data_IF_375218263234
#
_entry.id   IF_375218263234
#
_cell.length_a   1.000
_cell.length_b   1.000
_cell.length_c   1.000
_cell.angle_alpha   90.00
_cell.angle_beta   90.00
_cell.angle_gamma   90.00
#
_symmetry.space_group_name_H-M   'P 1'
#
loop_
_entity.id
_entity.type
_entity.pdbx_description
1 polymer ?
#
# COMPACT_ATOMS: atom_id res chain seq x y z
N UNK A 1 -15.43 -13.53 -7.44
CA UNK A 1 -15.41 -12.01 -8.07
C UNK A 1 -13.95 -11.30 -8.36
N UNK A 2 -13.85 -10.80 -9.12
CA UNK A 2 -12.67 -10.29 -9.39
C UNK A 2 -13.34 -8.84 -9.08
N UNK A 3 -12.91 -7.60 -8.52
CA UNK A 3 -12.91 -5.94 -8.03
C UNK A 3 -12.10 -5.87 -8.68
N UNK A 4 -12.51 -4.72 -10.16
CA UNK A 4 -12.19 -3.76 -10.72
C UNK A 4 -11.05 -3.08 -9.72
N UNK A 5 -9.70 -3.29 -10.54
CA UNK A 5 -8.92 -2.18 -9.60
C UNK A 5 -9.28 -0.51 -9.75
N UNK A 6 -9.90 0.10 -8.51
CA UNK A 6 -10.15 1.40 -8.87
C UNK A 6 -8.78 2.49 -8.75
N UNK A 7 -9.41 4.06 -8.64
CA UNK A 7 -8.48 5.26 -9.13
C UNK A 7 -7.97 5.14 -7.49
N UNK A 8 -8.53 4.99 -6.23
CA UNK A 8 -7.13 4.91 -5.29
C UNK A 8 -5.77 3.90 -5.53
N UNK A 9 -6.99 2.50 -5.95
CA UNK A 9 -6.04 1.36 -6.36
C UNK A 9 -4.22 1.85 -7.28
N UNK A 10 -4.66 2.38 -8.16
CA UNK A 10 -4.08 2.67 -9.19
C UNK A 10 -2.53 3.81 -8.95
N UNK A 11 -3.20 4.59 -7.47
CA UNK A 11 -2.80 5.36 -7.06
C UNK A 11 -1.85 5.05 -6.14
N UNK A 12 -2.36 4.53 -5.24
CA UNK A 12 -1.37 3.64 -4.17
C UNK A 12 -0.71 2.72 -5.04
N UNK A 13 -0.68 1.81 -6.13
CA UNK A 13 0.50 1.22 -6.93
C UNK A 13 1.56 2.27 -7.50
N UNK A 14 1.23 3.77 -7.64
CA UNK A 14 2.22 4.96 -7.92
C UNK A 14 2.99 5.16 -6.89
N UNK A 15 2.56 5.42 -5.58
CA UNK A 15 3.23 5.66 -4.40
C UNK A 15 4.17 4.52 -4.47
N UNK A 16 3.63 2.91 -4.57
CA UNK A 16 4.66 2.16 -4.09
C UNK A 16 6.24 2.37 -5.64
N UNK A 17 5.60 2.30 -6.74
CA UNK A 17 6.71 2.54 -7.68
C UNK A 17 7.39 3.93 -7.30
N UNK A 18 6.81 5.20 -7.02
CA UNK A 18 7.96 6.42 -6.68
C UNK A 18 8.90 6.26 -5.57
N UNK A 19 8.16 5.63 -4.35
CA UNK A 19 9.66 4.89 -3.41
C UNK A 19 10.66 3.90 -4.03
N UNK A 20 10.69 3.02 -5.41
CA UNK A 20 11.03 2.02 -6.01
C UNK A 20 11.96 3.33 -6.64
N UNK A 21 11.77 4.05 -7.13
CA UNK A 21 12.78 4.78 -7.78
C UNK A 21 14.58 4.96 -7.70
N UNK A 22 14.14 5.29 -5.91
CA UNK A 22 15.25 5.61 -5.25
C UNK A 22 15.95 4.18 -5.17
N UNK A 23 15.64 3.08 -5.66
CA UNK A 23 16.76 1.55 -5.82
C UNK A 23 15.99 0.82 -7.07
N UNK A 24 17.35 0.21 -7.22
CA UNK A 24 17.36 -0.45 -8.27
C UNK A 24 15.98 -1.06 -8.41
N UNK A 25 16.13 -2.20 -9.40
CA UNK A 25 15.67 -2.71 -10.27
C UNK A 25 15.60 -4.15 -9.75
N UNK A 26 16.30 -4.80 -9.01
CA UNK A 26 16.94 -5.85 -8.33
C UNK A 26 16.66 -5.03 -6.97
N UNK A 27 16.05 -4.41 -6.67
CA UNK A 27 15.83 -4.36 -4.96
C UNK A 27 14.06 -4.23 -4.65
N UNK A 28 13.48 -5.45 -3.54
CA UNK A 28 12.03 -5.92 -3.21
C UNK A 28 12.12 -5.08 -1.92
N UNK A 29 11.34 -3.49 -2.37
CA UNK A 29 11.30 -2.73 -1.05
C UNK A 29 9.77 -3.48 -0.54
N UNK A 30 9.77 -3.74 0.80
CA UNK A 30 8.63 -4.07 1.12
C UNK A 30 8.36 -3.03 2.03
N UNK A 31 7.12 -2.89 2.02
CA UNK A 31 6.02 -1.45 2.04
C UNK A 31 4.95 -2.07 3.40
N UNK A 32 4.80 -1.55 4.30
CA UNK A 32 4.29 -1.83 5.16
C UNK A 32 2.96 -0.19 4.98
N UNK A 33 1.69 -0.68 4.86
CA UNK A 33 0.54 -0.13 5.16
C UNK A 33 -0.76 -0.02 6.81
N UNK A 34 -0.83 1.05 7.00
CA UNK A 34 -1.27 1.37 8.10
C UNK A 34 -2.78 1.87 8.37
N UNK A 35 -3.40 0.75 8.01
CA UNK A 35 -5.01 0.28 7.88
C UNK A 35 -6.09 0.93 9.38
N UNK A 36 -6.97 1.89 9.29
CA UNK A 36 -7.50 2.05 10.32
C UNK A 36 -8.83 1.29 10.14
N UNK A 37 -9.35 0.35 11.60
CA UNK A 37 -10.30 -0.11 11.73
C UNK A 37 -11.05 0.49 12.56
N UNK A 38 -12.21 0.45 12.63
CA UNK A 38 -13.17 0.92 13.87
C UNK A 38 -13.34 -0.42 14.70
N UNK A 39 -13.93 -0.12 15.83
CA UNK A 39 -14.32 -1.41 16.86
C UNK A 39 -15.00 -2.16 16.49
N UNK A 40 -16.32 -2.22 16.27
CA UNK A 40 -16.93 -3.00 15.06
C UNK A 40 -16.29 -4.12 14.44
N UNK A 41 -15.76 -3.33 13.11
CA UNK A 41 -14.69 -4.54 12.60
C UNK A 41 -13.47 -5.02 12.82
N UNK A 42 -12.62 -4.59 14.21
CA UNK A 42 -12.00 -5.40 14.73
C UNK A 42 -12.06 -6.29 15.35
N UNK A 43 -13.08 -6.46 15.96
CA UNK A 43 -14.23 -7.51 16.69
C UNK A 43 -15.15 -8.17 15.84
N UNK A 44 -14.91 -7.92 14.74
CA UNK A 44 -16.76 -9.03 13.76
C UNK A 44 -16.38 -10.28 14.04
N UNK A 45 -15.15 -11.01 14.63
CA UNK A 45 -14.59 -12.16 14.67
C UNK A 45 -14.58 -12.65 16.05
N UNK A 46 -14.50 -12.00 16.72
CA UNK A 46 -13.92 -12.16 18.23
C UNK A 46 -15.04 -12.54 19.00
N UNK A 47 -15.63 -13.47 18.42
CA UNK A 47 -17.24 -14.23 19.12
C UNK A 47 -16.24 -15.08 20.05
N UNK A 48 -15.05 -15.75 19.70
CA UNK A 48 -14.00 -16.59 20.18
C UNK A 48 -12.86 -16.88 20.46
N UNK A 49 -12.36 -16.30 21.76
CA UNK A 49 -10.89 -16.30 22.21
C UNK A 49 -9.97 -15.69 22.05
N UNK A 50 -10.26 -14.54 23.25
CA UNK A 50 -9.23 -13.47 23.50
C UNK A 50 -9.83 -12.89 24.92
N UNK A 51 -8.82 -13.01 26.06
CA UNK A 51 -9.62 -12.58 28.07
C UNK A 51 -9.33 -11.25 27.82
N UNK A 52 -9.01 -10.32 26.90
CA UNK A 52 -8.52 -8.93 27.07
C UNK A 52 -8.99 -8.28 25.76
N UNK A 53 -9.56 -7.57 25.73
CA UNK A 53 -10.11 -6.59 24.29
C UNK A 53 -8.60 -6.04 24.23
N UNK A 54 -8.08 -5.70 23.02
CA UNK A 54 -7.02 -5.36 22.40
C UNK A 54 -7.07 -3.63 22.38
N UNK A 55 -5.81 -2.75 23.11
CA UNK A 55 -6.20 -1.58 23.52
C UNK A 55 -5.98 -0.80 21.76
N UNK A 56 -6.98 0.29 21.97
CA UNK A 56 -6.80 0.54 20.62
C UNK A 56 -5.64 1.81 20.35
N UNK A 57 -5.01 1.75 18.79
CA UNK A 57 -3.81 2.32 18.80
C UNK A 57 -4.30 4.24 18.46
N UNK A 58 -5.23 4.62 18.49
CA UNK A 58 -5.73 6.05 17.97
C UNK A 58 -6.50 6.44 19.21
N UNK A 59 -7.23 7.46 20.08
CA UNK A 59 -8.05 8.09 21.14
C UNK A 59 -8.22 9.45 20.22
N UNK A 60 -9.64 9.47 20.50
CA UNK A 60 -9.90 11.13 19.92
C UNK A 60 -9.63 12.02 20.82
N UNK A 61 -9.08 11.79 21.52
CA UNK A 61 -8.07 13.07 22.92
C UNK A 61 -7.15 13.03 22.85
N UNK A 62 -6.28 12.42 22.45
CA UNK A 62 -4.51 12.26 22.14
C UNK A 62 -4.08 11.91 20.84
N UNK A 63 -5.19 11.81 19.24
CA UNK A 63 -4.82 11.37 18.50
C UNK A 63 -3.75 12.14 17.50
N UNK A 64 -3.19 13.54 17.97
CA UNK A 64 -1.95 14.04 17.27
C UNK A 64 -0.68 13.58 17.80
N UNK A 65 -0.83 12.98 19.20
CA UNK A 65 0.24 12.04 20.29
C UNK A 65 0.13 10.47 19.47
N UNK A 66 -0.87 9.74 19.01
CA UNK A 66 -1.29 8.78 18.88
C UNK A 66 -0.17 8.79 17.26
N UNK A 67 -0.87 10.06 16.23
CA UNK A 67 -0.55 9.63 14.84
C UNK A 67 1.13 9.69 14.87
N UNK A 68 1.76 10.73 15.73
CA UNK A 68 3.29 10.79 15.82
C UNK A 68 3.99 9.87 16.32
N UNK A 69 3.30 8.60 17.44
CA UNK A 69 4.01 7.37 17.55
C UNK A 69 3.91 6.57 16.19
N UNK A 70 3.02 6.77 15.41
CA UNK A 70 3.15 6.45 14.23
C UNK A 70 3.50 6.81 13.14
N UNK A 71 4.33 7.79 13.32
CA UNK A 71 5.57 8.29 12.80
C UNK A 71 4.72 9.40 11.41
N UNK A 72 3.79 10.00 11.95
CA UNK A 72 3.13 10.66 11.49
C UNK A 72 4.26 12.59 11.87
N UNK A 73 4.74 13.01 10.79
CA UNK A 73 5.56 14.25 10.91
C UNK A 73 4.40 15.46 12.15
N UNK A 74 5.34 16.43 12.64
CA UNK A 74 4.41 17.69 13.29
C UNK A 74 4.15 18.63 12.56
N UNK A 75 4.71 18.59 11.02
CA UNK A 75 4.04 19.62 10.36
C UNK A 75 2.58 18.80 9.27
N UNK A 76 2.61 17.85 9.23
CA UNK A 76 1.42 16.99 9.07
C UNK A 76 0.29 16.89 9.70
N UNK A 77 1.03 16.34 11.35
CA UNK A 77 -0.45 16.48 11.85
C UNK A 77 -1.21 18.11 11.81
N UNK A 78 -0.45 19.12 12.30
CA UNK A 78 -0.65 20.67 11.97
C UNK A 78 -1.70 21.01 11.32
N UNK A 79 -1.57 20.36 10.00
CA UNK A 79 -2.06 20.65 8.88
C UNK A 79 -3.38 20.14 8.75
N UNK A 80 -3.43 18.68 9.12
CA UNK A 80 -4.60 17.86 9.33
C UNK A 80 -5.58 18.01 10.68
N UNK A 81 -5.09 19.09 11.34
CA UNK A 81 -5.42 19.58 12.76
C UNK A 81 -6.26 20.78 11.99
N UNK A 82 -6.11 21.64 10.91
CA UNK A 82 -6.84 22.63 10.01
C UNK A 82 -7.67 22.21 9.39
N UNK A 83 -7.39 21.07 8.64
CA UNK A 83 -8.72 20.24 7.65
C UNK A 83 -9.90 20.09 8.49
N UNK A 84 -9.52 19.18 9.87
CA UNK A 84 -10.18 18.79 10.74
C UNK A 84 -11.45 20.18 11.51
N UNK A 85 -10.61 21.17 11.83
CA UNK A 85 -10.99 21.81 12.16
C UNK A 85 -11.98 23.00 11.23
N UNK A 86 -11.63 22.92 9.92
CA UNK A 86 -12.79 23.64 8.57
C UNK A 86 -13.20 22.62 8.33
N UNK A 87 -13.60 21.44 8.63
CA UNK A 87 -14.54 20.60 8.26
C UNK A 87 -14.13 20.01 6.59
N UNK A 88 -13.19 20.24 6.21
CA UNK A 88 -12.65 19.88 4.76
C UNK A 88 -12.23 18.49 4.87
N UNK A 89 -11.68 17.56 5.85
CA UNK A 89 -11.73 16.42 6.52
C UNK A 89 -12.29 15.71 7.20
N UNK A 90 -12.90 14.72 7.43
CA UNK A 90 -13.78 13.86 8.67
C UNK A 90 -12.69 13.32 9.35
N UNK A 91 -11.67 12.74 8.81
CA UNK A 91 -10.63 11.54 10.02
C UNK A 91 -10.90 10.44 9.14
N UNK A 92 -9.81 9.77 8.51
CA UNK A 92 -9.93 8.27 8.08
C UNK A 92 -11.42 7.79 7.93
N UNK A 93 -11.44 6.66 7.16
CA UNK A 93 -12.21 5.77 6.52
C UNK A 93 -12.01 4.28 7.58
N UNK A 94 -13.05 3.48 8.01
CA UNK A 94 -12.62 2.26 8.85
C UNK A 94 -12.33 1.41 6.85
N UNK A 95 -11.49 0.58 6.85
CA UNK A 95 -11.09 -0.17 6.11
C UNK A 95 -11.80 -1.02 5.44
N UNK A 96 -12.53 -1.45 6.30
CA UNK A 96 -13.49 -3.18 6.27
C UNK A 96 -14.80 -2.13 6.15
N UNK A 97 -15.51 -1.70 6.39
CA UNK A 97 -16.78 -0.91 6.60
C UNK A 97 -17.03 0.61 6.13
N UNK A 98 -16.08 0.98 5.51
CA UNK A 98 -16.03 2.54 5.41
C UNK A 98 -16.31 4.10 5.84
N UNK A 99 -16.86 3.39 7.40
CA UNK A 99 -17.03 4.39 7.80
C UNK A 99 -16.14 5.34 8.74
N UNK A 100 -16.67 6.72 8.59
CA UNK A 100 -15.87 7.68 9.12
C UNK A 100 -15.23 7.54 10.61
N UNK A 101 -13.69 7.79 10.68
CA UNK A 101 -13.65 7.79 12.03
C UNK A 101 -12.71 8.98 12.83
N UNK A 102 -13.58 9.86 13.27
CA UNK A 102 -13.57 11.04 13.68
C UNK A 102 -12.59 11.06 14.57
N UNK A 103 -11.56 11.96 14.31
CA UNK A 103 -10.26 12.43 15.47
C UNK A 103 -10.62 12.98 16.46
N UNK A 104 -11.83 13.73 16.42
CA UNK A 104 -12.24 14.56 17.61
C UNK A 104 -13.53 14.33 18.22
N UNK A 105 -13.70 13.75 19.16
CA UNK A 105 -15.03 13.38 19.62
C UNK A 105 -15.65 12.18 19.26
N UNK A 106 -14.80 11.35 18.63
CA UNK A 106 -15.01 10.05 18.06
C UNK A 106 -14.83 8.99 18.79
N UNK A 107 -15.25 7.62 18.96
CA UNK A 107 -14.69 6.72 19.15
C UNK A 107 -13.17 6.18 18.63
N UNK A 108 -12.46 5.65 19.33
CA UNK A 108 -11.49 5.38 19.45
C UNK A 108 -11.49 4.06 18.35
N UNK A 109 -10.42 4.00 17.44
CA UNK A 109 -9.91 3.05 16.63
C UNK A 109 -8.49 2.12 16.94
N UNK A 110 -8.49 1.56 15.71
CA UNK A 110 -7.28 0.65 15.47
C UNK A 110 -6.48 0.97 14.16
N UNK A 111 -5.38 0.58 14.22
CA UNK A 111 -4.56 0.78 13.20
C UNK A 111 -3.57 -0.66 12.45
N UNK A 112 -4.56 -1.34 11.71
CA UNK A 112 -3.86 -3.19 11.49
C UNK A 112 -2.82 -2.84 10.09
N UNK A 113 -1.79 -3.13 10.54
CA UNK A 113 -0.73 -3.61 9.47
C UNK A 113 -1.38 -4.32 8.51
N UNK A 114 -0.34 -4.06 6.89
CA UNK A 114 -0.76 -4.95 6.24
C UNK A 114 0.16 -4.62 4.79
N UNK A 115 0.11 -5.58 3.85
CA UNK A 115 1.25 -5.25 2.58
C UNK A 115 0.07 -4.83 1.73
N UNK A 116 0.71 -4.13 0.39
CA UNK A 116 -0.03 -3.19 -0.43
C UNK A 116 -1.14 -4.45 -1.02
N UNK A 117 -0.63 -5.92 -1.22
CA UNK A 117 -1.78 -6.39 -2.00
C UNK A 117 -2.98 -6.75 -1.13
N UNK A 118 -2.79 -7.06 0.34
CA UNK A 118 -3.65 -6.91 1.24
C UNK A 118 -4.94 -5.51 0.82
N UNK A 119 -4.08 -4.62 0.92
CA UNK A 119 -4.48 -2.98 0.82
C UNK A 119 -5.69 -3.19 -0.09
N UNK A 120 -4.85 -3.44 -1.47
CA UNK A 120 -5.56 -3.09 -3.14
C UNK A 120 -6.55 -4.23 -3.10
N UNK A 121 -7.16 -5.22 -1.86
CA UNK A 121 -8.02 -6.09 -2.07
C UNK A 121 -7.85 -7.18 -2.97
N UNK A 122 -6.43 -7.13 -3.95
CA UNK A 122 -6.00 -7.47 -4.93
C UNK A 122 -5.85 -9.27 -4.46
N UNK A 123 -6.38 -10.11 -4.88
CA UNK A 123 -5.88 -11.69 -4.81
C UNK A 123 -4.83 -11.73 -5.13
N UNK A 124 -4.05 -12.26 -3.98
CA UNK A 124 -2.71 -12.53 -4.38
C UNK A 124 -2.63 -14.47 -5.45
N UNK A 125 -2.39 -13.93 -6.16
CA UNK A 125 -2.76 -15.40 -7.57
C UNK A 125 -1.70 -16.32 -7.58
N UNK A 126 -2.05 -17.67 -6.75
CA UNK A 126 -1.40 -19.04 -7.04
C UNK A 126 -0.64 -19.28 -8.19
N UNK A 127 -0.84 -18.61 -8.93
CA UNK A 127 0.00 -19.10 -10.39
C UNK A 127 0.89 -18.26 -11.16
N UNK A 128 2.06 -18.52 -11.67
CA UNK A 128 3.08 -18.10 -12.28
C UNK A 128 3.13 -17.15 -13.10
N UNK A 129 2.16 -16.55 -14.09
CA UNK A 129 1.36 -16.16 -15.20
C UNK A 129 0.29 -15.14 -14.55
N UNK A 130 1.01 -13.37 -14.46
CA UNK A 130 0.15 -12.14 -14.82
C UNK A 130 -0.82 -12.42 -15.40
N UNK A 131 -1.95 -11.68 -14.87
CA UNK A 131 -3.26 -11.88 -15.41
C UNK A 131 -3.15 -10.55 -16.70
N UNK A 132 -4.22 -10.60 -17.62
CA UNK A 132 -3.85 -9.56 -18.29
C UNK A 132 -4.10 -8.38 -17.80
N UNK A 133 -4.97 -8.02 -16.38
CA UNK A 133 -5.65 -6.56 -15.78
C UNK A 133 -4.48 -6.43 -15.41
N UNK A 134 -3.33 -7.39 -14.44
CA UNK A 134 -2.17 -6.85 -13.78
C UNK A 134 -1.26 -6.19 -14.40
N UNK A 135 -1.17 -6.91 -15.70
CA UNK A 135 0.00 -6.36 -17.03
C UNK A 135 -0.58 -5.11 -17.10
N UNK A 136 -1.74 -4.29 -17.68
CA UNK A 136 -2.19 -3.66 -17.59
C UNK A 136 -1.87 -2.45 -16.33
N UNK A 137 -2.33 -2.68 -15.41
CA UNK A 137 -2.07 -1.98 -14.52
C UNK A 137 -0.56 -1.52 -14.35
N UNK A 138 0.50 -2.44 -14.07
CA UNK A 138 1.82 -2.75 -14.11
C UNK A 138 2.19 -1.50 -15.13
N UNK A 139 1.42 -1.93 -16.42
CA UNK A 139 2.16 -1.04 -17.77
C UNK A 139 2.21 0.43 -17.51
N UNK A 140 0.78 0.68 -17.05
CA UNK A 140 0.15 2.07 -16.80
C UNK A 140 0.82 2.97 -15.79
N UNK A 141 1.40 2.36 -14.59
CA UNK A 141 2.31 2.72 -13.18
C UNK A 141 3.62 3.04 -13.33
N UNK A 142 4.07 2.13 -14.87
CA UNK A 142 5.52 2.00 -14.96
C UNK A 142 5.46 3.64 -16.33
N UNK A 143 4.32 3.76 -16.92
CA UNK A 143 4.49 4.77 -17.98
C UNK A 143 4.34 4.26 -19.46
N UNK A 144 4.49 3.05 -19.19
CA UNK A 144 5.46 2.07 -20.21
C UNK A 144 6.72 1.74 -20.48
N UNK A 145 7.33 2.10 -19.57
CA UNK A 145 8.99 2.18 -19.25
C UNK A 145 9.49 0.64 -18.52
N UNK A 146 10.34 0.45 -18.75
CA UNK A 146 11.25 -0.24 -18.24
C UNK A 146 12.15 -0.02 -16.92
N UNK A 147 11.75 -1.11 -16.02
CA UNK A 147 11.89 -0.74 -14.67
C UNK A 147 13.40 -0.61 -14.36
N UNK A 148 14.02 -1.40 -15.23
CA UNK A 148 15.86 -1.36 -14.95
C UNK A 148 16.61 -0.05 -16.20
N UNK A 149 16.07 -0.09 -17.23
CA UNK A 149 16.98 0.68 -18.59
C UNK A 149 16.24 1.90 -18.80
N UNK A 150 14.96 2.02 -18.70
CA UNK A 150 14.09 2.85 -18.44
C UNK A 150 13.57 2.97 -19.80
N UNK A 151 13.96 2.29 -20.92
CA UNK A 151 13.55 2.42 -22.81
C UNK A 151 12.15 2.24 -22.39
N UNK A 152 11.30 2.82 -23.31
CA UNK A 152 10.08 3.00 -23.78
C UNK A 152 9.57 1.62 -24.19
N UNK A 153 8.49 1.50 -24.02
CA UNK A 153 8.10 -0.11 -23.90
C UNK A 153 6.75 0.05 -24.27
N UNK A 154 6.12 -0.89 -25.28
CA UNK A 154 4.23 -1.09 -25.92
C UNK A 154 4.28 -2.40 -25.26
N UNK A 155 3.03 -2.81 -25.36
CA UNK A 155 2.37 -3.45 -24.82
C UNK A 155 3.04 -4.99 -25.46
N UNK A 156 3.26 -4.99 -26.78
CA UNK A 156 3.88 -6.52 -27.12
C UNK A 156 5.10 -6.21 -27.08
N UNK A 157 6.10 -5.70 -26.52
CA UNK A 157 7.50 -5.57 -26.08
C UNK A 157 8.03 -5.52 -24.52
N UNK A 158 6.64 -5.08 -23.77
CA UNK A 158 7.00 -5.21 -22.60
C UNK A 158 7.30 -6.78 -21.83
N UNK A 159 8.06 -7.72 -21.23
CA UNK A 159 7.77 -8.53 -20.64
C UNK A 159 7.80 -7.94 -19.08
N UNK A 160 6.97 -9.03 -18.27
CA UNK A 160 6.50 -8.78 -16.48
C UNK A 160 6.78 -9.75 -15.81
N UNK A 161 7.82 -9.23 -15.02
CA UNK A 161 8.55 -10.72 -14.31
C UNK A 161 8.49 -10.38 -12.70
N UNK A 162 8.44 -11.04 -12.18
CA UNK A 162 8.37 -10.70 -10.65
C UNK A 162 10.01 -10.68 -10.18
N UNK A 163 9.66 -9.50 -9.44
CA UNK A 163 11.13 -8.90 -8.58
C UNK A 163 11.61 -10.04 -7.64
N UNK A 164 10.89 -10.25 -6.48
CA UNK A 164 11.24 -11.87 -6.18
C UNK A 164 10.81 -13.28 -6.84
N UNK A 165 11.71 -13.43 -7.54
CA UNK A 165 11.61 -14.69 -8.26
C UNK A 165 10.01 -16.05 -7.56
N UNK A 166 9.61 -16.52 -8.43
CA UNK A 166 8.37 -17.30 -8.47
C UNK A 166 8.92 -18.55 -7.24
N UNK A 167 9.90 -18.62 -7.58
CA UNK A 167 10.52 -19.93 -6.59
C UNK A 167 10.63 -19.50 -5.15
N UNK A 168 11.00 -18.44 -5.10
CA UNK A 168 10.87 -18.00 -3.34
C UNK A 168 9.49 -17.37 -3.32
N UNK A 169 8.45 -17.14 -3.67
CA UNK A 169 7.06 -16.60 -3.08
C UNK A 169 5.91 -17.50 -3.47
N UNK A 170 6.18 -18.00 -4.90
CA UNK A 170 4.85 -18.88 -5.25
C UNK A 170 3.70 -18.06 -5.68
N UNK A 171 3.92 -16.59 -5.52
CA UNK A 171 2.70 -15.89 -5.59
C UNK A 171 2.76 -15.19 -6.57
N UNK A 172 1.43 -14.06 -7.20
CA UNK A 172 1.72 -13.16 -8.12
C UNK A 172 1.11 -12.36 -8.06
N UNK A 173 1.65 -11.14 -7.71
CA UNK A 173 0.77 -9.82 -6.66
C UNK A 173 1.31 -8.79 -7.44
N UNK A 174 0.41 -7.75 -7.16
CA UNK A 174 1.35 -6.35 -8.26
C UNK A 174 2.02 -5.63 -7.62
N UNK A 175 2.52 -5.89 -6.41
CA UNK A 175 3.74 -5.40 -5.40
C UNK A 175 4.95 -6.09 -5.96
N UNK A 176 4.80 -7.00 -6.38
CA UNK A 176 5.50 -8.06 -6.51
C UNK A 176 6.27 -7.85 -8.32
N UNK A 177 5.28 -7.36 -8.94
CA UNK A 177 5.27 -7.72 -10.39
C UNK A 177 6.23 -6.43 -10.79
N UNK A 178 7.00 -5.67 -11.80
CA UNK A 178 7.15 -5.07 -12.78
C UNK A 178 7.99 -5.66 -14.13
N UNK A 179 7.53 -4.76 -14.88
CA UNK A 179 7.79 -4.30 -16.12
C UNK A 179 9.08 -4.35 -16.80
N UNK A 180 9.48 -5.10 -18.13
CA UNK A 180 11.03 -5.32 -18.53
C UNK A 180 11.15 -5.35 -19.95
N UNK A 181 12.11 -4.88 -20.34
CA UNK A 181 12.22 -4.93 -21.99
C UNK A 181 12.93 -6.60 -22.16
N UNK A 182 13.06 -7.05 -23.05
CA UNK A 182 13.08 -8.89 -23.36
C UNK A 182 14.70 -8.92 -22.83
N UNK A 183 15.98 -8.01 -22.80
CA UNK A 183 17.45 -8.00 -22.81
C UNK A 183 17.17 -7.68 -21.01
N UNK A 184 16.22 -6.89 -20.16
CA UNK A 184 16.55 -6.73 -19.05
C UNK A 184 16.37 -8.25 -18.23
N UNK A 185 14.90 -8.58 -19.28
CA UNK A 185 14.71 -9.70 -18.12
C UNK A 185 15.04 -10.73 -18.47
N UNK A 186 16.16 -10.90 -19.30
CA UNK A 186 16.96 -12.29 -19.24
C UNK A 186 17.88 -11.91 -18.64
N UNK A 187 18.69 -10.43 -18.23
CA UNK A 187 19.73 -10.43 -17.39
C UNK A 187 19.56 -10.32 -16.18
N UNK A 188 18.36 -10.49 -15.60
CA UNK A 188 17.91 -10.64 -14.44
C UNK A 188 17.47 -12.51 -14.11
N UNK A 189 16.69 -12.90 -14.93
CA UNK A 189 16.74 -14.30 -15.01
C UNK A 189 15.62 -14.38 -13.02
N UNK A 190 16.82 -15.63 -12.50
CA UNK A 190 16.14 -15.91 -11.78
C UNK A 190 16.88 -15.43 -10.13
N UNK A 191 17.67 -14.22 -10.38
CA UNK A 191 18.41 -13.69 -9.35
C UNK A 191 17.10 -12.88 -8.41
N UNK A 192 17.52 -13.26 -6.55
CA UNK A 192 16.91 -12.92 -5.94
C UNK A 192 17.36 -11.58 -5.88
N UNK A 193 16.35 -10.40 -5.20
CA UNK A 193 16.51 -8.89 -5.20
C UNK A 193 17.29 -9.05 -3.61
N UNK A 194 17.61 -8.34 -3.52
CA UNK A 194 18.00 -7.34 -2.10
C UNK A 194 16.35 -6.64 -1.21
N UNK A 195 16.38 -7.17 -0.20
CA UNK A 195 15.03 -6.65 0.56
C UNK A 195 15.61 -5.38 1.13
N UNK A 196 15.05 -4.61 1.24
CA UNK A 196 14.87 -3.47 2.06
C UNK A 196 13.33 -3.27 2.62
N UNK A 197 13.09 -3.06 3.94
CA UNK A 197 11.85 -2.06 4.27
C UNK A 197 12.22 -0.66 4.11
N UNK A 198 10.46 -0.14 3.58
CA UNK A 198 9.99 0.61 3.78
C UNK A 198 9.52 1.55 4.93
N UNK A 199 9.88 2.88 5.25
CA UNK A 199 8.73 3.67 6.18
C UNK A 199 7.09 3.09 5.93
N UNK A 200 6.50 2.87 6.95
CA UNK A 200 5.49 2.80 6.62
C UNK A 200 4.65 3.68 6.06
N UNK A 201 3.82 3.17 4.82
CA UNK A 201 2.62 4.35 4.63
C UNK A 201 1.60 4.71 5.27
N UNK A 202 1.84 5.44 5.68
CA UNK A 202 0.76 6.04 6.77
C UNK A 202 -0.71 6.42 5.81
N UNK A 203 -0.52 5.94 4.86
CA UNK A 203 -2.05 5.75 4.59
C UNK A 203 -2.45 4.61 4.84
N UNK A 204 -4.30 4.75 4.86
CA UNK A 204 -4.81 5.51 4.74
C UNK A 204 -5.40 6.37 5.93
N UNK A 205 -4.73 6.72 6.93
CA UNK A 205 -4.46 7.52 8.06
C UNK A 205 -4.60 8.75 7.77
N UNK A 206 -4.50 9.19 6.48
CA UNK A 206 -4.29 10.86 5.82
C UNK A 206 -4.74 10.76 4.70
N UNK A 207 -4.85 11.80 4.04
CA UNK A 207 -6.02 11.93 3.13
C UNK A 207 -4.78 11.61 1.79
N UNK A 208 -5.12 10.97 0.76
CA UNK A 208 -4.02 10.12 -0.13
C UNK A 208 -3.39 11.52 -0.97
N UNK A 209 -3.76 12.83 -1.30
CA UNK A 209 -2.63 13.90 -1.60
C UNK A 209 -1.66 13.86 -0.73
N UNK A 210 -1.83 13.60 0.45
CA UNK A 210 -0.73 14.24 1.62
C UNK A 210 -0.13 13.10 1.75
N UNK A 211 0.26 11.50 1.01
CA UNK A 211 1.26 10.32 1.21
C UNK A 211 2.18 10.58 0.16
N UNK A 212 2.20 11.37 -0.45
CA UNK A 212 3.08 11.97 -1.69
C UNK A 212 4.58 12.11 -1.04
N UNK A 213 5.03 12.72 0.11
CA UNK A 213 5.75 13.28 0.80
C UNK A 213 6.50 12.60 1.88
N UNK A 214 6.53 11.38 2.55
CA UNK A 214 7.53 10.59 3.09
C UNK A 214 9.19 10.87 2.35
N UNK A 215 9.66 11.93 2.65
CA UNK A 215 11.21 11.95 2.44
C UNK A 215 11.86 11.14 3.50
#
# INVERSE_FOLDING_TARGET
>A
MYRFVDHDDIRVCCLVRKIRRSYDHLTYVAVTLYKPVCHGCKHAESRFMENQDPIPDVFSGTWERDYKDHGVSSSRIRFLKQLVESGEWRGPQCYWCGTFLALTGGDPFYVDKGSLSEYIKTKVLKGRKPRPWMKKIIFNVYRGKCAACKVQLTERTATYDHIVPWQGVRETSLDNLQPLCRDCNQRKANKFPNEVEHAPLVFPLLPYSENLFVR
#
